data_IF_409225741014
#
_entry.id   IF_409225741014
#
_cell.length_a   1.000
_cell.length_b   1.000
_cell.length_c   1.000
_cell.angle_alpha   90.00
_cell.angle_beta   90.00
_cell.angle_gamma   90.00
#
_symmetry.space_group_name_H-M   'P 1'
#
loop_
_entity.id
_entity.type
_entity.pdbx_description
1 polymer ?
#
# COMPACT_ATOMS: atom_id res chain seq x y z
N UNK A 1 1.16 24.72 -13.58
CA UNK A 1 1.69 23.89 -13.77
C UNK A 1 1.00 22.62 -14.99
N UNK A 2 -0.36 22.37 -14.95
CA UNK A 2 -0.79 21.88 -16.23
C UNK A 2 -0.67 22.34 -17.43
N UNK A 3 -0.94 23.54 -18.05
CA UNK A 3 -1.07 24.70 -18.65
C UNK A 3 0.27 24.77 -19.26
N UNK A 4 1.40 24.55 -18.16
CA UNK A 4 2.83 24.51 -18.72
C UNK A 4 3.16 23.47 -19.00
N UNK A 5 2.55 22.10 -18.98
CA UNK A 5 3.22 20.93 -19.38
C UNK A 5 2.98 21.00 -21.25
N UNK A 6 2.20 21.77 -21.38
CA UNK A 6 2.23 21.87 -23.51
C UNK A 6 2.63 22.93 -23.71
N UNK A 7 3.70 23.89 -22.78
CA UNK A 7 4.31 24.62 -23.25
C UNK A 7 5.51 24.23 -24.86
N UNK A 8 5.83 25.07 -25.46
CA UNK A 8 7.12 24.66 -26.53
C UNK A 8 8.34 24.99 -25.69
N UNK A 9 8.22 26.21 -24.97
CA UNK A 9 9.87 26.36 -24.37
C UNK A 9 9.81 25.90 -23.07
N UNK A 10 11.07 26.07 -22.60
CA UNK A 10 11.74 25.76 -21.30
C UNK A 10 11.18 26.68 -20.09
N UNK A 11 10.65 27.65 -20.36
CA UNK A 11 10.09 28.70 -19.60
C UNK A 11 8.98 28.59 -18.62
N UNK A 12 8.79 28.45 -17.45
CA UNK A 12 7.65 28.11 -16.38
C UNK A 12 6.93 29.70 -15.83
N UNK A 13 7.34 30.21 -16.91
CA UNK A 13 7.10 31.43 -16.68
C UNK A 13 6.29 32.04 -18.00
N UNK A 14 6.70 31.98 -19.27
CA UNK A 14 6.14 32.53 -20.77
C UNK A 14 5.48 31.52 -21.24
N UNK A 15 4.25 31.44 -21.94
CA UNK A 15 3.63 30.72 -22.98
C UNK A 15 3.86 30.73 -24.04
N UNK A 16 5.21 30.15 -24.58
CA UNK A 16 5.85 30.20 -26.15
C UNK A 16 5.31 29.78 -27.33
N UNK A 17 3.69 28.85 -27.11
CA UNK A 17 2.73 27.84 -28.04
C UNK A 17 2.69 26.49 -27.50
N UNK A 18 1.71 26.31 -28.23
CA UNK A 18 1.38 24.69 -27.50
C UNK A 18 2.75 23.64 -28.56
N UNK A 19 2.82 22.44 -27.75
CA UNK A 19 2.97 21.80 -28.24
C UNK A 19 3.37 20.48 -27.23
N UNK A 20 3.79 19.33 -28.24
CA UNK A 20 3.23 17.85 -27.13
C UNK A 20 4.40 17.45 -26.96
N UNK A 21 5.61 18.35 -27.33
CA UNK A 21 6.99 17.90 -27.29
C UNK A 21 7.26 17.32 -26.11
N UNK A 22 7.26 17.57 -24.78
CA UNK A 22 7.93 17.07 -23.90
C UNK A 22 7.27 15.27 -22.99
N UNK A 23 5.67 15.36 -23.15
CA UNK A 23 5.48 13.96 -23.82
C UNK A 23 5.66 13.03 -24.36
N UNK A 24 6.05 13.65 -26.14
CA UNK A 24 6.39 13.21 -26.54
C UNK A 24 8.23 12.10 -26.17
N UNK A 25 9.22 13.29 -25.50
CA UNK A 25 10.40 13.01 -24.32
C UNK A 25 10.33 11.74 -23.02
N UNK A 26 9.48 12.53 -22.48
CA UNK A 26 9.07 11.58 -21.38
C UNK A 26 8.40 10.01 -22.05
N UNK A 27 7.88 9.98 -23.20
CA UNK A 27 7.88 8.28 -23.51
C UNK A 27 9.40 7.93 -24.47
N UNK A 28 9.94 8.37 -24.48
CA UNK A 28 11.38 8.19 -25.16
C UNK A 28 12.42 7.95 -23.89
N UNK A 29 12.08 8.84 -22.54
CA UNK A 29 12.76 8.10 -21.75
C UNK A 29 12.55 6.72 -20.63
N UNK A 30 13.13 5.94 -21.41
CA UNK A 30 13.44 4.23 -20.54
C UNK A 30 14.03 4.78 -19.65
N UNK A 31 14.88 5.58 -19.21
CA UNK A 31 14.69 5.31 -17.03
C UNK A 31 13.43 5.72 -16.54
N UNK A 32 12.84 6.65 -17.16
CA UNK A 32 11.37 7.78 -16.16
C UNK A 32 10.46 6.35 -16.54
N UNK A 33 10.03 5.23 -17.72
CA UNK A 33 9.24 4.29 -18.09
C UNK A 33 9.93 3.00 -17.19
N UNK A 34 10.76 2.92 -16.91
CA UNK A 34 11.79 1.99 -16.24
C UNK A 34 11.10 2.58 -14.49
N UNK A 35 11.64 3.93 -14.06
CA UNK A 35 10.96 3.91 -12.63
C UNK A 35 9.16 3.84 -12.62
N UNK A 36 8.43 4.16 -13.66
CA UNK A 36 6.67 3.83 -13.71
C UNK A 36 6.44 2.39 -13.64
N UNK A 37 7.09 1.67 -14.06
CA UNK A 37 6.77 0.35 -14.26
C UNK A 37 7.31 -0.27 -13.12
N UNK A 38 8.45 -0.22 -11.93
CA UNK A 38 8.30 -0.58 -10.75
C UNK A 38 7.37 -0.03 -10.05
N UNK A 39 7.37 1.82 -9.88
CA UNK A 39 6.07 1.65 -8.91
C UNK A 39 5.27 0.92 -9.59
N UNK A 40 4.48 0.57 -10.69
CA UNK A 40 3.68 -0.17 -10.87
C UNK A 40 3.53 -1.68 -10.54
N UNK A 41 4.75 -1.86 -10.23
CA UNK A 41 4.54 -3.85 -9.85
C UNK A 41 4.67 -3.44 -8.24
N UNK A 42 5.52 -2.55 -7.50
CA UNK A 42 6.09 -2.34 -6.19
C UNK A 42 3.96 -1.96 -5.85
N UNK A 43 3.49 -1.29 -6.03
CA UNK A 43 2.27 -0.96 -5.81
C UNK A 43 0.92 -1.80 -5.83
N UNK A 44 1.08 -2.72 -7.00
CA UNK A 44 0.35 -3.89 -6.76
C UNK A 44 0.73 -5.02 -6.05
N UNK A 45 2.07 -5.11 -6.16
CA UNK A 45 2.19 -6.47 -5.64
C UNK A 45 2.03 -5.94 -3.84
N UNK A 46 2.29 -4.94 -3.15
CA UNK A 46 1.93 -4.21 -2.28
C UNK A 46 0.55 -4.23 -1.62
N UNK A 47 -0.21 -4.09 -2.87
CA UNK A 47 -1.72 -3.67 -2.67
C UNK A 47 -2.25 -5.02 -2.46
N UNK A 48 -2.38 -5.82 -3.14
CA UNK A 48 -2.77 -7.48 -3.17
C UNK A 48 -2.27 -7.90 -1.55
N UNK A 49 -0.71 -8.26 -1.14
CA UNK A 49 -0.53 -8.82 -0.17
C UNK A 49 -0.89 -8.41 1.08
N UNK A 50 -1.26 -6.60 1.19
CA UNK A 50 -1.59 -6.18 2.06
C UNK A 50 -2.95 -6.18 2.36
N UNK A 51 -3.74 -6.40 1.11
CA UNK A 51 -5.05 -6.80 1.01
C UNK A 51 -5.68 -8.10 1.88
N UNK A 52 -4.50 -9.00 1.28
CA UNK A 52 -4.83 -10.70 1.83
C UNK A 52 -4.96 -10.47 3.11
N UNK A 53 -3.30 -10.03 3.68
CA UNK A 53 -2.72 -9.80 5.20
C UNK A 53 -4.18 -9.32 5.98
N UNK A 54 -4.65 -8.22 5.64
CA UNK A 54 -5.53 -7.01 6.61
C UNK A 54 -6.78 -7.48 6.72
N UNK A 55 -6.97 -7.96 5.61
CA UNK A 55 -8.39 -9.06 5.34
C UNK A 55 -8.34 -10.22 6.55
N UNK A 56 -7.77 -11.37 6.42
CA UNK A 56 -7.17 -11.75 7.36
C UNK A 56 -7.11 -11.40 9.02
N UNK A 57 -6.35 -10.19 9.14
CA UNK A 57 -6.29 -9.27 10.48
C UNK A 57 -8.09 -8.78 10.54
N UNK A 58 -8.18 -8.37 10.22
CA UNK A 58 -9.46 -7.81 10.06
C UNK A 58 -10.70 -8.85 10.54
N UNK A 59 -10.65 -9.83 9.28
CA UNK A 59 -11.36 -11.49 10.06
C UNK A 59 -11.23 -11.87 11.99
N UNK A 60 -9.93 -11.98 12.04
CA UNK A 60 -9.64 -12.16 12.91
C UNK A 60 -9.61 -11.41 14.22
N UNK A 61 -9.53 -9.75 14.30
CA UNK A 61 -10.06 -9.05 14.97
C UNK A 61 -11.40 -9.24 15.85
N UNK A 62 -12.57 -8.99 14.51
CA UNK A 62 -13.52 -9.08 14.96
C UNK A 62 -13.90 -10.51 15.45
N UNK A 63 -13.84 -11.57 15.54
CA UNK A 63 -13.74 -12.52 15.37
C UNK A 63 -13.35 -13.24 17.38
N UNK A 64 -12.53 -11.63 17.52
CA UNK A 64 -12.16 -11.33 19.23
C UNK A 64 -12.86 -11.53 19.99
N UNK A 65 -12.64 -12.15 21.51
CA UNK A 65 -14.12 -12.22 22.31
C UNK A 65 -13.30 -11.00 23.61
N UNK A 66 -12.26 -11.15 23.51
CA UNK A 66 -11.70 -9.81 24.56
C UNK A 66 -11.71 -8.70 24.33
N UNK A 67 -12.36 -8.11 24.66
CA UNK A 67 -12.82 -6.48 24.85
C UNK A 67 -11.21 -5.64 25.07
N UNK A 68 -10.40 -5.71 26.00
CA UNK A 68 -8.74 -5.64 26.02
C UNK A 68 -8.34 -5.98 24.94
N UNK A 69 -8.46 -6.95 24.25
CA UNK A 69 -7.51 -7.20 22.96
C UNK A 69 -8.20 -6.49 22.13
N UNK A 70 -9.46 -6.44 21.62
CA UNK A 70 -10.30 -5.58 20.56
C UNK A 70 -9.30 -4.10 20.29
N UNK A 71 -9.59 -3.79 21.73
CA UNK A 71 -9.54 -2.22 22.46
C UNK A 71 -7.72 -1.99 21.75
N UNK A 72 -6.52 -2.99 22.14
CA UNK A 72 -4.99 -2.84 22.03
C UNK A 72 -5.32 -3.38 20.17
N UNK A 73 -5.52 -3.75 19.30
CA UNK A 73 -5.63 -4.19 18.36
C UNK A 73 -5.77 -2.89 17.54
N UNK A 74 -6.96 -2.09 17.55
CA UNK A 74 -7.20 -1.01 17.06
C UNK A 74 -6.44 0.17 17.34
N UNK A 75 -5.97 0.05 18.49
CA UNK A 75 -4.89 1.08 18.75
C UNK A 75 -4.09 0.59 18.13
N UNK A 76 -3.18 -0.42 18.05
CA UNK A 76 -1.95 -0.71 17.07
C UNK A 76 -2.26 -0.48 16.06
N UNK A 77 -3.29 -1.02 15.14
CA UNK A 77 -3.93 -0.62 13.89
C UNK A 77 -4.14 0.55 13.24
N UNK A 78 -4.35 1.98 14.58
CA UNK A 78 -4.10 3.18 14.45
C UNK A 78 -2.93 3.90 14.51
N UNK A 79 -2.07 3.15 15.13
CA UNK A 79 -0.97 4.07 15.34
C UNK A 79 -0.32 4.40 14.12
N UNK A 80 -0.10 3.87 12.78
CA UNK A 80 0.78 4.01 11.98
C UNK A 80 -0.05 5.29 11.27
N UNK A 81 -1.33 5.85 11.13
CA UNK A 81 -1.67 6.90 10.63
C UNK A 81 -1.60 8.23 11.37
N UNK A 82 -1.41 8.03 12.62
CA UNK A 82 -1.12 9.17 13.59
C UNK A 82 0.12 9.34 13.06
N UNK A 83 1.36 8.27 13.03
CA UNK A 83 2.09 8.58 13.21
C UNK A 83 3.23 9.88 11.65
N UNK A 84 4.11 10.55 11.79
CA UNK A 84 4.35 11.30 10.57
C UNK A 84 4.83 10.40 9.50
N UNK A 85 4.71 10.02 8.36
CA UNK A 85 5.43 8.93 7.28
C UNK A 85 7.14 8.94 7.63
N UNK A 86 7.65 10.00 7.68
CA UNK A 86 8.97 10.50 7.43
C UNK A 86 9.82 9.47 9.00
N UNK A 87 8.92 9.19 9.83
CA UNK A 87 9.21 8.78 11.28
C UNK A 87 9.74 7.20 11.04
N UNK A 88 8.22 6.62 10.35
CA UNK A 88 7.79 5.43 9.72
C UNK A 88 8.90 5.15 9.06
N UNK A 89 9.31 5.87 7.51
CA UNK A 89 10.40 5.24 6.79
C UNK A 89 11.98 4.95 7.80
N UNK A 90 12.29 5.90 8.19
CA UNK A 90 13.50 5.95 8.84
C UNK A 90 13.57 5.20 9.84
N UNK A 91 12.34 4.49 10.47
CA UNK A 91 12.42 3.63 11.86
C UNK A 91 12.49 2.30 11.00
N UNK A 92 11.61 1.79 9.75
CA UNK A 92 11.98 1.00 8.67
C UNK A 92 13.03 0.71 8.23
N UNK A 93 13.54 1.51 7.70
CA UNK A 93 15.38 1.88 7.07
C UNK A 93 16.22 1.18 7.79
N UNK A 94 15.92 1.63 9.63
CA UNK A 94 16.97 1.32 10.72
C UNK A 94 16.97 0.03 11.09
N UNK A 95 15.62 -0.74 10.99
CA UNK A 95 15.36 -1.58 11.10
C UNK A 95 15.76 -2.69 10.44
N UNK A 96 15.38 -2.76 9.11
CA UNK A 96 15.82 -3.49 7.88
C UNK A 96 17.98 -3.59 8.26
N UNK A 97 18.23 -2.53 8.08
CA UNK A 97 20.12 -2.04 8.05
C UNK A 97 20.07 -2.97 9.30
N UNK A 98 19.76 -2.70 10.44
CA UNK A 98 19.94 -3.50 12.12
C UNK A 98 20.13 -5.36 11.33
N UNK A 99 18.62 -5.52 10.98
CA UNK A 99 18.78 -7.15 10.77
C UNK A 99 19.27 -7.46 9.45
N UNK A 100 19.48 -6.82 8.84
CA UNK A 100 20.07 -7.15 7.62
C UNK A 100 22.16 -7.17 7.65
N UNK A 101 22.33 -6.28 8.60
CA UNK A 101 23.78 -6.13 9.70
C UNK A 101 23.90 -7.74 10.42
N UNK A 102 23.01 -8.01 11.21
CA UNK A 102 22.95 -9.11 11.94
C UNK A 102 22.81 -10.90 10.97
N UNK A 103 22.28 -10.75 10.01
CA UNK A 103 22.30 -12.08 9.05
C UNK A 103 23.41 -11.92 8.15
N UNK A 104 23.77 -11.15 8.01
CA UNK A 104 25.05 -10.57 7.17
C UNK A 104 25.43 -10.00 6.21
N UNK A 105 24.31 -9.49 5.36
CA UNK A 105 23.80 -8.94 3.91
C UNK A 105 24.74 -7.76 4.08
N UNK A 106 25.41 -8.03 2.90
CA UNK A 106 26.23 -6.44 2.62
C UNK A 106 25.29 -5.69 1.93
N UNK A 107 23.99 -5.51 1.06
CA UNK A 107 22.96 -4.93 1.02
C UNK A 107 21.83 -5.36 1.66
N UNK A 108 21.31 -4.59 2.47
CA UNK A 108 20.10 -4.89 3.36
C UNK A 108 18.66 -4.24 2.90
N UNK A 109 19.03 -3.29 2.12
CA UNK A 109 18.29 -2.56 1.36
C UNK A 109 18.04 -3.41 -0.18
N UNK A 110 16.42 -3.51 -0.57
CA UNK A 110 16.37 -3.88 -1.74
C UNK A 110 14.79 -3.59 -2.13
N UNK A 111 14.36 -4.24 -3.27
CA UNK A 111 12.74 -4.43 -3.99
C UNK A 111 12.18 -5.01 -2.63
N UNK A 112 12.43 -6.44 -2.16
CA UNK A 112 11.66 -6.72 -0.66
C UNK A 112 11.58 -6.06 0.41
N UNK A 113 12.79 -5.54 0.77
CA UNK A 113 12.59 -4.63 2.21
C UNK A 113 11.55 -3.55 1.69
N UNK A 114 11.76 -2.88 0.80
CA UNK A 114 10.71 -2.02 0.15
C UNK A 114 9.33 -2.24 0.00
N UNK A 115 8.93 -3.20 -0.56
CA UNK A 115 7.90 -4.14 -0.64
C UNK A 115 7.48 -4.46 0.64
N UNK A 116 7.74 -4.99 1.82
CA UNK A 116 7.49 -4.65 3.26
C UNK A 116 7.10 -3.86 4.13
N UNK A 117 8.08 -2.71 3.48
CA UNK A 117 7.73 -1.33 3.90
C UNK A 117 6.28 -0.55 3.47
N UNK A 118 6.06 -1.22 2.76
CA UNK A 118 4.82 -0.90 1.42
C UNK A 118 3.26 -1.45 2.59
N UNK A 119 3.68 -2.95 1.98
CA UNK A 119 2.75 -3.81 2.78
C UNK A 119 2.37 -3.09 4.60
N UNK A 120 3.58 -3.20 5.02
CA UNK A 120 3.49 -2.57 6.36
C UNK A 120 2.64 -1.55 6.70
N UNK A 121 3.13 -0.20 5.63
CA UNK A 121 1.76 0.87 6.04
C UNK A 121 0.64 0.88 5.63
N UNK A 122 0.43 -0.28 4.48
CA UNK A 122 -0.76 0.25 3.62
C UNK A 122 -1.97 -1.17 4.73
N UNK A 123 -1.40 -2.13 5.24
CA UNK A 123 -2.02 -2.80 6.28
C UNK A 123 -3.43 -2.02 6.91
N UNK A 124 -2.89 -1.22 7.84
CA UNK A 124 -3.94 -0.84 8.34
C UNK A 124 -5.36 -0.18 7.87
N UNK A 125 -4.48 0.49 6.37
CA UNK A 125 -5.99 0.95 5.92
C UNK A 125 -6.92 0.00 4.82
N UNK A 126 -6.10 -1.46 4.66
CA UNK A 126 -7.08 -2.19 4.68
C UNK A 126 -7.89 -2.59 5.76
N UNK A 127 -7.20 -2.92 6.67
CA UNK A 127 -7.96 -3.28 8.36
C UNK A 127 -9.24 -2.45 8.25
N UNK A 128 -9.09 -0.86 8.05
CA UNK A 128 -10.08 -0.05 8.53
C UNK A 128 -11.10 0.04 7.57
N UNK A 129 -11.04 -0.58 6.11
CA UNK A 129 -11.79 -0.75 4.65
C UNK A 129 -12.75 -1.93 4.98
N UNK A 130 -12.31 -3.06 5.97
CA UNK A 130 -12.73 -4.79 5.71
C UNK A 130 -13.24 -4.83 7.45
N UNK A 131 -12.93 -4.06 8.56
CA UNK A 131 -13.57 -4.38 9.50
C UNK A 131 -15.05 -3.75 9.92
N UNK A 132 -15.05 -2.53 9.24
CA UNK A 132 -16.49 -1.96 9.55
C UNK A 132 -17.46 -2.89 8.63
N UNK A 133 -17.46 -3.41 7.65
CA UNK A 133 -18.29 -4.29 7.09
C UNK A 133 -18.68 -5.87 7.70
N UNK A 134 -17.44 -6.21 7.91
CA UNK A 134 -17.47 -7.47 9.31
C UNK A 134 -18.81 -7.09 9.94
N UNK A 135 -18.49 -5.54 10.66
CA UNK A 135 -19.31 -5.88 12.00
C UNK A 135 -21.11 -5.16 11.91
N UNK A 136 -21.10 -4.74 10.55
CA UNK A 136 -22.42 -4.51 9.90
C UNK A 136 -22.72 -5.34 9.36
N UNK A 137 -22.50 -6.71 8.99
CA UNK A 137 -22.57 -8.16 8.89
C UNK A 137 -23.67 -8.58 9.86
N UNK A 138 -24.59 -9.30 9.47
CA UNK A 138 -25.48 -10.00 10.51
C UNK A 138 -25.08 -11.33 11.02
N UNK A 139 -25.11 -11.67 12.41
CA UNK A 139 -23.63 -12.66 12.82
C UNK A 139 -24.86 -14.14 12.73
N UNK A 140 -26.31 -13.78 12.23
CA UNK A 140 -27.01 -14.97 12.11
C UNK A 140 -26.27 -15.46 11.16
N UNK A 141 -26.31 -14.85 9.90
CA UNK A 141 -26.11 -15.51 8.48
C UNK A 141 -25.29 -16.35 8.27
N UNK A 142 -23.78 -16.19 8.77
CA UNK A 142 -22.58 -17.69 8.65
C UNK A 142 -23.31 -18.78 10.28
N UNK A 143 -23.85 -18.30 10.78
CA UNK A 143 -24.64 -19.33 11.79
C UNK A 143 -25.50 -20.32 10.96
N UNK A 144 -26.87 -19.49 10.33
CA UNK A 144 -27.31 -20.50 9.63
C UNK A 144 -26.98 -21.27 8.66
N UNK A 145 -25.89 -20.69 7.94
CA UNK A 145 -25.09 -21.41 6.84
C UNK A 145 -24.08 -22.89 7.73
N UNK A 146 -24.41 -22.98 8.87
CA UNK A 146 -23.93 -24.23 9.74
C UNK A 146 -24.47 -25.18 9.84
N UNK A 147 -25.90 -24.81 10.48
CA UNK A 147 -26.85 -24.91 10.74
C UNK A 147 -27.48 -25.45 9.51
N UNK A 148 -27.19 -25.49 8.53
CA UNK A 148 -27.56 -26.23 6.94
C UNK A 148 -25.81 -27.40 6.49
N UNK A 149 -25.30 -27.43 7.51
CA UNK A 149 -23.97 -28.46 7.24
C UNK A 149 -22.74 -27.89 6.89
N UNK A 150 -22.87 -26.52 6.96
CA UNK A 150 -21.54 -25.85 5.74
C UNK A 150 -20.74 -26.05 6.87
N UNK A 151 -19.31 -26.28 6.48
CA UNK A 151 -17.79 -26.42 7.39
C UNK A 151 -17.43 -24.29 7.75
N UNK A 152 -17.05 -23.98 8.62
CA UNK A 152 -16.47 -22.72 9.04
C UNK A 152 -16.00 -21.95 7.97
N UNK A 153 -15.19 -22.88 7.35
CA UNK A 153 -14.28 -22.45 6.29
C UNK A 153 -15.18 -22.28 5.20
N UNK A 154 -16.18 -23.08 4.75
CA UNK A 154 -17.18 -23.09 3.58
C UNK A 154 -18.39 -21.87 4.06
N UNK A 155 -18.60 -21.48 5.13
CA UNK A 155 -19.55 -20.40 5.23
C UNK A 155 -18.77 -18.92 5.52
N UNK A 156 -17.61 -18.78 5.88
CA UNK A 156 -16.82 -17.77 5.38
C UNK A 156 -16.60 -17.55 4.09
N UNK A 157 -16.18 -18.70 3.48
CA UNK A 157 -16.12 -18.47 1.67
C UNK A 157 -17.69 -18.20 0.96
N UNK A 158 -18.54 -19.10 1.49
CA UNK A 158 -19.89 -18.36 0.74
C UNK A 158 -20.55 -16.91 1.12
N UNK A 159 -20.64 -16.87 2.37
CA UNK A 159 -21.50 -16.04 3.31
C UNK A 159 -20.39 -14.72 3.67
N UNK A 160 -19.44 -15.14 4.57
CA UNK A 160 -19.06 -13.57 5.14
C UNK A 160 -17.76 -13.27 4.01
N UNK A 161 -17.28 -13.88 3.37
CA UNK A 161 -16.31 -13.13 2.13
C UNK A 161 -17.25 -12.73 0.75
N UNK A 162 -18.04 -13.04 0.07
CA UNK A 162 -19.14 -11.87 -0.48
C UNK A 162 -19.78 -10.59 -0.48
N UNK A 163 -20.00 -10.73 1.42
CA UNK A 163 -20.72 -9.51 2.04
C UNK A 163 -19.86 -8.62 2.22
N UNK A 164 -18.46 -8.81 2.61
CA UNK A 164 -17.15 -7.92 2.88
C UNK A 164 -16.31 -7.85 1.54
N UNK A 165 -16.73 -7.98 0.43
CA UNK A 165 -15.76 -8.10 -0.81
C UNK A 165 -15.67 -6.82 -1.26
N UNK A 166 -16.91 -5.69 -1.35
CA UNK A 166 -17.12 -4.43 -1.23
C UNK A 166 -15.91 -3.39 -0.19
N UNK A 167 -15.30 -4.05 0.90
CA UNK A 167 -14.77 -3.39 1.78
C UNK A 167 -13.17 -4.04 1.45
N UNK A 168 -13.09 -5.08 1.06
CA UNK A 168 -12.04 -5.69 0.67
C UNK A 168 -11.44 -4.80 -1.06
N UNK A 169 -12.45 -4.61 -1.78
CA UNK A 169 -12.07 -3.89 -3.02
C UNK A 169 -11.73 -2.35 -2.84
N UNK A 170 -12.71 -1.73 -1.62
CA UNK A 170 -12.47 -0.25 -1.45
C UNK A 170 -10.61 -0.38 -0.76
N UNK A 171 -10.26 -1.78 -0.08
CA UNK A 171 -9.14 -2.10 1.01
C UNK A 171 -7.68 -1.95 -0.24
N UNK A 172 -8.44 -2.91 -1.45
CA UNK A 172 -7.25 -2.95 -2.54
C UNK A 172 -6.61 -1.65 -3.27
N UNK A 173 -8.12 -1.13 -3.21
CA UNK A 173 -7.88 0.19 -4.28
C UNK A 173 -7.00 1.39 -3.36
N UNK A 174 -7.40 1.77 -2.05
CA UNK A 174 -6.65 2.58 -1.37
C UNK A 174 -5.76 2.00 -1.00
N UNK A 175 -4.97 0.68 -1.24
CA UNK A 175 -3.79 0.17 -0.78
C UNK A 175 -3.04 0.32 -1.74
N UNK A 176 -3.40 0.19 -3.32
CA UNK A 176 -2.84 0.72 -4.22
C UNK A 176 -2.42 2.22 -5.01
N UNK A 177 -3.41 2.99 -4.25
CA UNK A 177 -3.16 4.25 -4.62
C UNK A 177 -2.11 5.06 -3.61
N UNK A 178 -2.40 4.92 -2.37
CA UNK A 178 -0.98 4.60 -1.18
C UNK A 178 -0.08 4.35 -1.47
N UNK A 179 0.44 3.12 -2.23
CA UNK A 179 1.54 2.79 -2.29
C UNK A 179 2.23 3.48 -3.75
N UNK A 180 1.68 3.88 -5.10
CA UNK A 180 1.76 4.81 -6.02
C UNK A 180 2.15 6.21 -5.72
N UNK A 181 1.66 6.61 -5.34
CA UNK A 181 2.07 8.11 -4.79
C UNK A 181 3.50 7.99 -3.53
N UNK A 182 3.42 7.53 -3.16
CA UNK A 182 4.35 7.21 -1.67
C UNK A 182 5.84 7.46 -2.59
N UNK A 183 6.35 8.97 -1.82
CA UNK A 183 7.46 9.08 -1.73
C UNK A 183 8.88 8.70 -0.51
N UNK A 184 8.05 9.00 0.64
CA UNK A 184 8.89 9.17 1.76
C UNK A 184 9.40 7.61 2.06
N UNK A 185 8.39 7.20 2.27
CA UNK A 185 8.87 5.37 2.86
C UNK A 185 9.84 4.68 1.72
N UNK A 186 9.46 5.03 0.03
CA UNK A 186 10.31 4.50 -0.76
C UNK A 186 11.87 5.03 -0.98
N UNK A 187 11.57 6.34 -0.50
CA UNK A 187 13.02 7.14 -0.21
C UNK A 187 13.90 6.60 0.80
N UNK A 188 13.49 6.46 2.34
CA UNK A 188 14.36 5.32 3.28
C UNK A 188 14.31 4.29 2.77
N UNK A 189 13.73 3.45 1.74
CA UNK A 189 14.15 1.91 2.02
C UNK A 189 14.00 1.20 0.88
N UNK A 190 14.22 2.01 -0.21
CA UNK A 190 15.06 1.73 -1.96
C UNK A 190 16.40 1.32 -1.21
N UNK A 191 17.00 0.46 -2.42
CA UNK A 191 18.01 0.14 -2.29
C UNK A 191 18.78 0.48 -3.73
N UNK A 192 20.25 0.41 -3.78
CA UNK A 192 20.46 0.22 -5.07
C UNK A 192 19.98 -0.13 -6.16
N UNK A 193 19.50 0.42 -7.25
CA UNK A 193 19.01 -0.63 -8.83
C UNK A 193 17.54 -0.47 -8.80
N UNK A 194 16.65 0.12 -7.60
CA UNK A 194 15.53 -0.25 -7.73
C UNK A 194 15.27 1.51 -7.00
N UNK A 195 14.63 2.21 -8.48
CA UNK A 195 14.09 3.41 -8.27
C UNK A 195 12.50 3.91 -8.66
N UNK A 196 11.50 4.11 -8.03
CA UNK A 196 10.28 4.22 -8.37
C UNK A 196 10.07 6.04 -8.67
N UNK A 197 8.90 6.50 -9.37
CA UNK A 197 8.75 7.34 -10.14
C UNK A 197 8.43 8.61 -9.24
N UNK A 198 8.15 9.03 -8.31
CA UNK A 198 8.31 9.55 -7.35
C UNK A 198 9.85 10.15 -6.75
N UNK A 199 10.58 9.00 -6.32
CA UNK A 199 11.99 8.92 -6.53
C UNK A 199 12.45 10.10 -7.59
N UNK A 200 12.70 9.30 -8.75
CA UNK A 200 13.02 9.75 -10.28
C UNK A 200 12.52 11.17 -10.33
N UNK A 201 11.60 11.32 -10.18
CA UNK A 201 10.60 13.13 -10.15
C UNK A 201 11.66 13.96 -9.28
N UNK A 202 11.50 13.46 -7.96
CA UNK A 202 12.78 14.79 -7.19
C UNK A 202 13.83 14.11 -7.93
N UNK A 203 14.97 13.54 -7.80
CA UNK A 203 16.08 13.53 -8.27
C UNK A 203 16.44 14.17 -9.79
N UNK A 204 14.84 14.45 -10.20
CA UNK A 204 15.18 15.89 -11.56
C UNK A 204 15.09 17.26 -11.19
N UNK A 205 14.14 17.24 -9.85
CA UNK A 205 13.87 18.73 -9.53
C UNK A 205 15.59 19.11 -8.67
#
# INVERSE_FOLDING_TARGET
MLVFSFNSGNSLSVLDGFSLYWYKELFHDEDTLGALRNTLILALCAALLSTIMGTAAAVGMNKLRSKYMKAAMNTVTNLPMVNPEIITGISLMLMFVFFGRLIGMRTSLNFGTMLIAHVTFCLPYVILQVLPKLRQMDPALPEAAMDLGCTPLRAFAKVELPEIFPGILTGLIMSFTLSLDDFVISYFTSGNGFETLPIRIYNMT
#
